data_IF_212455583150
#
_entry.id   IF_212455583150
#
_cell.length_a   1.000
_cell.length_b   1.000
_cell.length_c   1.000
_cell.angle_alpha   90.00
_cell.angle_beta   90.00
_cell.angle_gamma   90.00
#
_symmetry.space_group_name_H-M   'P 1'
#
loop_
_entity.id
_entity.type
_entity.pdbx_description
1 polymer ?
#
# COMPACT_ATOMS: atom_id res chain seq x y z
N UNK A 1 -2.24 15.82 -28.14
CA UNK A 1 -3.54 16.33 -27.63
C UNK A 1 -3.61 17.12 -27.10
N UNK A 2 -3.18 18.73 -27.42
CA UNK A 2 -3.24 19.75 -26.73
C UNK A 2 -5.07 20.57 -26.46
N UNK A 3 -5.38 20.67 -25.26
CA UNK A 3 -6.15 21.94 -25.68
C UNK A 3 -6.08 22.88 -24.19
N UNK A 4 -6.10 24.01 -24.71
CA UNK A 4 -5.67 25.11 -23.91
C UNK A 4 -6.73 26.04 -24.14
N UNK A 5 -7.68 26.23 -23.15
CA UNK A 5 -8.69 27.44 -23.37
C UNK A 5 -8.44 28.43 -22.29
N UNK A 6 -8.26 29.71 -22.79
CA UNK A 6 -8.10 30.84 -21.86
C UNK A 6 -9.41 31.90 -22.19
N UNK A 7 -9.71 32.17 -20.93
CA UNK A 7 -11.10 33.10 -20.71
C UNK A 7 -10.66 34.32 -19.79
N UNK A 8 -10.44 35.57 -20.54
CA UNK A 8 -10.40 36.54 -20.42
C UNK A 8 -11.77 37.67 -20.15
N UNK A 9 -11.57 38.27 -19.14
CA UNK A 9 -13.16 39.24 -18.99
C UNK A 9 -12.47 39.99 -18.09
N UNK A 10 -12.59 40.72 -18.72
CA UNK A 10 -11.98 42.69 -18.68
C UNK A 10 -13.64 42.83 -18.25
N UNK A 11 -13.90 43.45 -16.95
CA UNK A 11 -14.91 44.65 -17.24
C UNK A 11 -14.35 45.86 -16.59
N UNK A 12 -14.32 46.83 -17.01
CA UNK A 12 -14.50 48.42 -16.67
C UNK A 12 -15.33 49.21 -15.91
N UNK A 13 -14.71 49.86 -15.98
CA UNK A 13 -15.67 51.33 -15.65
C UNK A 13 -17.35 51.57 -15.00
N UNK A 14 -17.32 52.11 -14.24
CA UNK A 14 -18.11 53.17 -14.32
C UNK A 14 -18.01 54.55 -13.05
N UNK A 15 -18.30 55.52 -13.70
CA UNK A 15 -17.79 56.82 -13.12
C UNK A 15 -19.13 57.26 -13.17
N UNK A 16 -19.80 57.83 -12.22
CA UNK A 16 -20.60 58.37 -11.31
C UNK A 16 -20.29 59.90 -10.89
N UNK A 17 -20.51 61.09 -11.23
CA UNK A 17 -20.60 61.94 -11.04
C UNK A 17 -21.31 62.56 -10.20
N UNK A 18 -22.11 62.73 -9.34
CA UNK A 18 -22.50 63.66 -8.96
C UNK A 18 -22.81 65.08 -7.80
N UNK A 19 -22.58 66.04 -8.49
CA UNK A 19 -22.90 67.65 -7.71
C UNK A 19 -23.72 67.15 -6.80
N UNK A 20 -23.67 68.08 -5.89
CA UNK A 20 -24.40 69.13 -5.21
C UNK A 20 -25.38 68.84 -3.95
N UNK A 21 -25.21 69.41 -2.95
CA UNK A 21 -26.48 69.75 -1.45
C UNK A 21 -25.20 69.79 -0.73
N UNK A 22 -24.95 71.01 0.27
CA UNK A 22 -24.81 70.93 1.23
C UNK A 22 -26.07 70.30 2.50
N UNK A 23 -25.25 69.75 3.28
CA UNK A 23 -26.01 69.67 4.37
C UNK A 23 -25.08 69.17 5.50
N UNK A 24 -24.37 69.95 6.58
CA UNK A 24 -23.31 69.89 7.56
C UNK A 24 -24.12 69.39 8.59
N UNK A 25 -24.59 67.65 8.42
CA UNK A 25 -25.08 66.97 9.56
C UNK A 25 -23.18 65.91 10.28
N UNK A 26 -22.74 66.55 11.06
CA UNK A 26 -21.60 65.60 11.54
C UNK A 26 -22.14 64.37 12.20
N UNK A 27 -22.48 63.26 11.82
CA UNK A 27 -22.93 61.89 12.09
C UNK A 27 -21.75 61.29 12.73
N UNK A 28 -21.21 61.38 14.17
CA UNK A 28 -20.01 60.14 14.52
C UNK A 28 -20.52 58.98 13.81
N UNK A 29 -19.62 58.28 12.89
CA UNK A 29 -19.98 57.21 12.62
C UNK A 29 -18.69 56.28 13.73
N UNK A 30 -19.86 55.42 14.77
CA UNK A 30 -19.16 54.93 15.77
C UNK A 30 -18.26 54.10 14.98
N UNK A 31 -17.31 53.99 15.18
CA UNK A 31 -16.12 52.95 14.57
C UNK A 31 -16.63 51.35 14.60
N UNK A 32 -17.23 50.47 13.61
CA UNK A 32 -17.51 49.15 13.82
C UNK A 32 -16.20 48.29 13.88
N UNK A 33 -15.96 47.76 15.49
CA UNK A 33 -14.71 46.81 15.25
C UNK A 33 -14.40 45.99 14.15
N UNK A 34 -13.64 46.02 13.31
CA UNK A 34 -12.98 45.10 12.61
C UNK A 34 -12.89 44.22 13.32
N UNK A 35 -13.21 43.16 12.40
CA UNK A 35 -13.73 41.67 12.70
C UNK A 35 -11.77 41.34 13.22
N UNK A 36 -11.91 40.74 14.51
CA UNK A 36 -10.30 40.37 14.46
C UNK A 36 -10.39 38.99 13.93
N UNK A 37 -8.79 38.72 13.27
CA UNK A 37 -9.08 37.89 12.46
C UNK A 37 -8.73 36.40 13.28
N UNK A 38 -9.67 35.56 12.79
CA UNK A 38 -9.62 34.20 14.15
C UNK A 38 -8.75 33.55 13.60
N UNK A 39 -7.41 32.90 14.10
CA UNK A 39 -6.34 32.47 13.93
C UNK A 39 -6.76 31.40 13.40
N UNK A 40 -5.88 31.13 11.96
CA UNK A 40 -6.31 30.51 11.55
C UNK A 40 -6.06 28.66 11.70
N UNK A 41 -5.88 27.58 11.87
CA UNK A 41 -5.74 26.16 12.92
C UNK A 41 -4.29 26.25 12.05
N UNK A 42 -3.48 26.20 12.66
CA UNK A 42 -2.25 25.95 12.94
C UNK A 42 -2.33 24.50 12.44
N UNK A 43 -1.83 24.10 10.72
CA UNK A 43 -1.82 22.67 10.01
C UNK A 43 -0.92 21.91 11.30
N UNK A 44 -2.03 20.61 11.64
CA UNK A 44 -1.74 19.50 12.38
C UNK A 44 -0.40 18.89 11.52
N UNK A 45 0.58 18.64 12.12
CA UNK A 45 2.00 17.98 11.64
C UNK A 45 1.42 16.55 10.91
N UNK A 46 1.22 16.34 9.46
CA UNK A 46 1.04 14.68 8.99
C UNK A 46 2.29 13.93 10.01
N UNK A 47 1.55 13.04 10.38
CA UNK A 47 2.00 12.02 11.03
C UNK A 47 3.64 11.13 9.78
N UNK A 48 4.55 11.59 10.88
CA UNK A 48 5.63 11.64 9.79
C UNK A 48 5.67 9.40 9.54
N UNK A 49 6.05 9.38 8.33
CA UNK A 49 5.84 7.92 8.11
C UNK A 49 6.48 6.71 8.47
N UNK A 50 6.28 6.02 9.25
CA UNK A 50 6.60 4.81 9.96
C UNK A 50 7.90 4.17 8.89
N UNK A 51 8.76 4.18 9.57
CA UNK A 51 9.86 3.29 8.25
C UNK A 51 9.32 2.05 8.37
N UNK A 52 9.27 1.52 7.42
CA UNK A 52 8.83 0.43 6.83
C UNK A 52 10.05 -0.53 6.99
N UNK A 53 10.32 -1.50 7.94
CA UNK A 53 11.44 -2.30 8.46
C UNK A 53 11.77 -3.01 6.68
N UNK A 54 13.14 -2.98 6.63
CA UNK A 54 13.42 -3.08 6.02
C UNK A 54 13.34 -4.63 5.31
N UNK A 55 12.67 -4.89 4.31
CA UNK A 55 12.88 -6.46 4.20
C UNK A 55 14.28 -6.97 3.79
N UNK A 56 14.37 -8.15 4.29
CA UNK A 56 15.26 -9.02 4.10
C UNK A 56 15.45 -9.59 2.97
N UNK A 57 16.26 -9.56 1.75
CA UNK A 57 16.32 -10.12 1.12
C UNK A 57 17.43 -11.22 0.39
N UNK A 58 17.03 -12.30 0.36
CA UNK A 58 18.78 -13.72 0.21
C UNK A 58 18.26 -13.86 -1.43
N UNK A 59 19.40 -13.98 -1.95
CA UNK A 59 19.12 -14.85 -3.23
C UNK A 59 19.44 -16.18 -2.96
N UNK A 60 18.68 -16.94 -4.12
CA UNK A 60 18.47 -18.35 -3.93
C UNK A 60 20.10 -18.85 -5.06
N UNK A 61 20.46 -20.43 -4.92
CA UNK A 61 21.50 -20.48 -6.10
C UNK A 61 21.23 -20.36 -7.67
N UNK A 62 19.63 -20.30 -7.61
CA UNK A 62 19.13 -19.72 -9.44
C UNK A 62 19.44 -18.30 -9.51
N UNK A 63 20.10 -17.89 -8.71
CA UNK A 63 19.83 -16.14 -8.86
C UNK A 63 18.48 -15.25 -8.72
N UNK A 64 17.23 -16.42 -7.86
CA UNK A 64 16.06 -15.59 -7.47
C UNK A 64 16.62 -14.93 -6.29
N UNK A 65 15.58 -13.78 -6.24
CA UNK A 65 15.67 -12.89 -4.53
C UNK A 65 14.38 -13.57 -4.09
N UNK A 66 14.63 -13.60 -3.03
CA UNK A 66 13.62 -14.04 -1.43
C UNK A 66 13.65 -12.67 -0.77
N UNK A 67 12.66 -12.53 -0.47
CA UNK A 67 11.86 -11.84 0.57
C UNK A 67 11.72 -12.24 1.86
N UNK A 68 12.36 -11.65 2.69
CA UNK A 68 12.07 -12.35 3.50
C UNK A 68 10.79 -12.27 4.40
N UNK A 69 9.47 -13.03 4.81
CA UNK A 69 8.75 -12.85 4.95
C UNK A 69 7.55 -13.97 5.79
N UNK A 70 7.49 -14.29 6.93
CA UNK A 70 6.50 -15.20 7.49
C UNK A 70 5.03 -15.67 7.39
N UNK A 71 4.51 -16.18 7.04
CA UNK A 71 2.97 -16.02 6.51
C UNK A 71 3.45 -17.67 6.37
N UNK A 72 1.48 -18.49 6.46
CA UNK A 72 1.24 -19.58 6.60
C UNK A 72 0.65 -19.88 4.59
N UNK A 73 0.89 -20.26 4.01
CA UNK A 73 0.23 -20.95 3.04
C UNK A 73 -0.26 -22.51 3.56
N UNK A 74 -1.38 -22.27 2.20
CA UNK A 74 -2.38 -23.71 2.35
C UNK A 74 -1.95 -24.02 0.88
N UNK A 75 -1.70 -25.41 0.49
CA UNK A 75 -1.37 -26.47 -0.70
C UNK A 75 -2.66 -26.26 -1.07
N UNK A 76 -3.34 -25.35 -2.59
CA UNK A 76 -4.36 -26.01 -3.45
C UNK A 76 -4.22 -27.55 -4.45
N UNK A 77 -3.33 -27.57 -4.73
CA UNK A 77 -3.45 -28.59 -5.24
C UNK A 77 -1.94 -29.15 -5.26
N UNK A 78 -1.91 -30.69 -5.25
CA UNK A 78 -0.45 -31.87 -4.53
C UNK A 78 0.67 -30.72 -5.39
N UNK A 79 1.85 -30.40 -5.08
CA UNK A 79 2.87 -29.98 -5.61
C UNK A 79 4.21 -30.09 -4.81
N UNK A 80 5.29 -30.26 -5.67
CA UNK A 80 6.38 -30.65 -5.47
C UNK A 80 7.59 -29.97 -4.55
N UNK A 81 7.89 -30.03 -3.46
CA UNK A 81 8.83 -29.06 -2.64
C UNK A 81 10.23 -29.41 -3.65
N UNK A 82 10.83 -27.97 -3.95
CA UNK A 82 11.97 -28.24 -4.53
C UNK A 82 13.04 -27.60 -3.54
N UNK A 83 14.17 -28.08 -4.31
CA UNK A 83 15.76 -27.52 -3.38
C UNK A 83 15.93 -25.89 -3.62
N UNK A 84 15.42 -25.81 -4.65
CA UNK A 84 15.58 -24.25 -5.63
C UNK A 84 14.67 -23.67 -6.05
N UNK A 85 14.63 -22.46 -6.78
CA UNK A 85 13.47 -21.88 -6.91
C UNK A 85 13.35 -22.31 -8.60
N UNK A 86 13.37 -23.51 -9.10
CA UNK A 86 13.46 -23.84 -10.35
C UNK A 86 12.67 -25.63 -10.32
N UNK A 87 12.30 -25.29 -11.41
CA UNK A 87 11.27 -26.79 -11.92
C UNK A 87 12.51 -27.87 -12.38
N UNK A 88 13.48 -27.14 -12.62
CA UNK A 88 14.89 -28.49 -12.61
C UNK A 88 15.13 -28.64 -11.63
N UNK A 89 15.32 -28.02 -10.64
CA UNK A 89 15.69 -27.80 -9.32
C UNK A 89 15.18 -29.74 -8.15
N UNK A 90 15.95 -30.20 -7.61
CA UNK A 90 15.30 -31.53 -7.13
C UNK A 90 14.72 -31.24 -6.08
N UNK A 91 13.61 -31.98 -6.28
CA UNK A 91 12.41 -32.54 -5.37
C UNK A 91 13.14 -33.27 -3.91
N UNK A 92 12.72 -32.81 -2.96
CA UNK A 92 12.69 -32.94 -1.63
C UNK A 92 11.36 -33.66 -1.17
N UNK A 93 10.32 -32.92 -1.62
CA UNK A 93 9.16 -34.06 -1.47
C UNK A 93 8.17 -33.70 -1.79
N UNK A 94 7.05 -34.37 -1.73
CA UNK A 94 5.56 -33.75 -2.57
C UNK A 94 4.63 -33.56 -0.85
N UNK A 95 3.98 -32.94 -1.57
CA UNK A 95 2.60 -32.32 -0.75
C UNK A 95 1.81 -32.38 -1.57
N UNK A 96 0.57 -32.21 -0.26
CA UNK A 96 -0.78 -32.72 -0.31
C UNK A 96 -2.10 -31.76 -0.96
N UNK A 97 -2.90 -31.87 -1.50
CA UNK A 97 -3.93 -30.31 -1.13
C UNK A 97 -4.20 -30.30 0.27
N UNK A 98 -4.77 -29.30 0.35
CA UNK A 98 -5.18 -28.90 1.95
C UNK A 98 -3.99 -28.91 2.43
N UNK A 99 -2.96 -29.18 2.73
CA UNK A 99 -1.57 -29.25 3.43
C UNK A 99 -1.33 -28.11 4.08
N UNK A 100 -1.27 -27.50 5.14
CA UNK A 100 -0.47 -26.47 5.87
C UNK A 100 1.31 -26.29 5.55
N UNK A 101 1.36 -25.42 4.86
CA UNK A 101 3.20 -24.73 5.45
C UNK A 101 3.34 -23.44 5.64
N UNK A 102 4.41 -23.47 6.60
CA UNK A 102 4.99 -22.05 6.99
C UNK A 102 5.89 -21.89 5.79
N UNK A 103 5.72 -20.38 5.85
CA UNK A 103 6.57 -20.04 4.74
C UNK A 103 7.31 -18.76 5.02
N UNK A 104 8.68 -18.72 5.11
CA UNK A 104 9.22 -17.86 5.63
C UNK A 104 10.37 -16.74 4.43
N UNK A 105 9.82 -16.97 3.43
CA UNK A 105 9.81 -15.92 2.47
C UNK A 105 9.08 -16.07 1.03
N UNK A 106 9.09 -15.27 0.38
CA UNK A 106 8.23 -15.42 -1.74
C UNK A 106 9.50 -14.57 -1.99
N UNK A 107 9.40 -15.18 -3.28
CA UNK A 107 10.61 -14.38 -4.36
C UNK A 107 9.85 -13.29 -4.83
N UNK A 108 10.56 -12.15 -5.34
CA UNK A 108 10.61 -11.09 -5.59
C UNK A 108 9.69 -11.04 -6.67
N UNK A 109 9.35 -11.76 -7.66
CA UNK A 109 8.87 -12.26 -9.23
C UNK A 109 7.43 -13.02 -8.59
N UNK A 110 6.97 -13.07 -7.32
CA UNK A 110 5.68 -13.75 -7.03
C UNK A 110 5.64 -15.25 -7.51
N UNK A 111 6.36 -16.29 -7.81
CA UNK A 111 6.64 -16.92 -9.00
C UNK A 111 6.89 -18.50 -7.77
N UNK A 112 7.23 -17.93 -6.93
CA UNK A 112 7.98 -19.31 -5.79
C UNK A 112 7.88 -18.64 -4.20
N UNK A 113 7.50 -19.64 -3.18
CA UNK A 113 7.33 -19.92 -1.61
C UNK A 113 8.62 -20.45 -1.23
N UNK A 114 9.23 -19.75 -0.39
CA UNK A 114 10.39 -20.14 0.21
C UNK A 114 9.14 -21.16 1.21
N UNK A 115 9.42 -22.46 2.05
CA UNK A 115 8.49 -23.26 3.13
C UNK A 115 9.88 -23.81 3.42
N UNK A 116 8.70 -23.81 4.92
CA UNK A 116 10.13 -24.88 6.04
C UNK A 116 9.08 -26.26 6.16
N UNK A 117 9.78 -27.48 5.51
CA UNK A 117 9.40 -28.60 5.86
C UNK A 117 10.10 -29.46 6.50
N UNK A 118 10.00 -30.04 7.60
CA UNK A 118 10.65 -30.88 8.35
C UNK A 118 12.36 -30.64 8.71
N UNK A 119 12.19 -29.21 8.84
CA UNK A 119 13.14 -28.70 9.45
C UNK A 119 14.21 -28.15 8.45
N UNK A 120 13.50 -28.36 6.90
CA UNK A 120 14.53 -28.23 5.81
C UNK A 120 14.14 -27.07 5.21
N UNK A 121 14.37 -26.24 4.53
CA UNK A 121 14.01 -24.92 3.15
C UNK A 121 13.87 -25.86 2.05
N UNK A 122 12.58 -25.48 1.12
CA UNK A 122 12.63 -25.89 0.21
C UNK A 122 11.35 -24.28 -0.25
N UNK A 123 11.53 -24.90 -1.90
CA UNK A 123 10.68 -24.01 -2.66
C UNK A 123 9.69 -24.72 -3.24
N UNK A 124 8.43 -23.93 -3.15
CA UNK A 124 7.51 -24.16 -4.13
C UNK A 124 6.64 -23.20 -5.27
N UNK A 125 6.18 -23.85 -6.05
CA UNK A 125 5.48 -22.66 -7.23
C UNK A 125 3.93 -22.01 -6.33
N UNK A 126 3.99 -20.37 -6.12
CA UNK A 126 3.12 -19.98 -5.87
C UNK A 126 1.77 -19.83 -6.15
N UNK A 127 1.95 -20.60 -7.46
CA UNK A 127 0.28 -20.31 -8.41
C UNK A 127 -0.35 -22.20 -7.59
N UNK A 128 0.31 -23.05 -6.57
CA UNK A 128 0.05 -24.33 -5.98
C UNK A 128 -0.49 -23.73 -4.87
N UNK A 129 -0.37 -22.50 -4.44
CA UNK A 129 -0.47 -22.33 -2.59
C UNK A 129 -1.63 -21.15 -2.54
N UNK A 130 -2.10 -21.40 -1.13
CA UNK A 130 -2.87 -19.91 -1.20
C UNK A 130 -2.97 -19.48 0.52
N UNK A 131 -2.63 -18.39 0.56
CA UNK A 131 -3.03 -17.52 2.05
C UNK A 131 -4.07 -17.97 2.79
N UNK A 132 -5.45 -18.36 1.74
CA UNK A 132 -6.52 -19.15 2.30
C UNK A 132 -6.68 -20.17 2.54
N UNK A 133 -6.87 -21.00 3.57
CA UNK A 133 -7.48 -21.85 3.97
C UNK A 133 -8.58 -22.40 3.06
N UNK A 134 -7.94 -23.67 2.35
CA UNK A 134 -9.54 -24.58 1.60
C UNK A 134 -10.64 -24.84 2.62
N UNK A 135 -11.98 -24.47 1.90
CA UNK A 135 -13.10 -24.74 2.82
C UNK A 135 -13.14 -26.12 2.87
N UNK A 136 -12.81 -26.65 4.05
CA UNK A 136 -12.98 -28.10 4.90
C UNK A 136 -11.27 -28.59 4.92
N UNK A 137 -10.67 -27.65 4.96
CA UNK A 137 -9.52 -28.17 5.65
C UNK A 137 -9.34 -28.05 7.26
N UNK A 138 -10.39 -28.98 8.22
CA UNK A 138 -9.97 -29.22 9.26
C UNK A 138 -8.36 -29.75 9.71
N UNK A 139 -7.92 -29.09 10.40
CA UNK A 139 -6.57 -28.87 10.76
C UNK A 139 -5.92 -30.14 10.92
N UNK A 140 -5.18 -30.66 9.67
CA UNK A 140 -4.63 -31.99 9.81
C UNK A 140 -3.46 -31.68 10.58
N UNK A 141 -3.47 -31.49 12.10
CA UNK A 141 -2.37 -31.24 12.72
C UNK A 141 -1.27 -32.70 12.16
N UNK A 142 -0.18 -32.00 11.88
CA UNK A 142 0.88 -33.09 11.59
C UNK A 142 0.91 -33.55 12.76
N UNK A 143 0.63 -34.94 13.21
CA UNK A 143 1.38 -36.08 14.05
C UNK A 143 2.24 -36.67 14.08
N UNK A 144 3.48 -36.61 14.81
CA UNK A 144 4.70 -36.91 14.65
C UNK A 144 5.68 -36.75 13.53
#
# INVERSE_FOLDING_TARGET
>A
LLIVLAGLAVFASGCGYSTGGEDSTVTVIEATPTPTATPTPEATPTPEATPTPAQEVVQTASGVNIIKQNATYYVVEGVNVRSDCSTEAQMITGTTAGQELTSTGVSEDGQWVEVTINGQTGYVSAQYVSTTAPAGAAAQTAAQ
#
